data_IF_672092781698
#
_entry.id   IF_672092781698
#
_cell.length_a   1.000
_cell.length_b   1.000
_cell.length_c   1.000
_cell.angle_alpha   90.00
_cell.angle_beta   90.00
_cell.angle_gamma   90.00
#
_symmetry.space_group_name_H-M   'P 1'
#
loop_
_entity.id
_entity.type
_entity.pdbx_description
1 polymer ?
#
# COMPACT_ATOMS: atom_id res chain seq x y z
N UNK A 1 13.93 1.96 -5.77
CA UNK A 1 13.59 2.76 -5.26
C UNK A 1 12.47 3.28 -6.09
N UNK A 2 10.79 3.80 -6.03
CA UNK A 2 9.72 3.80 -6.18
C UNK A 2 9.67 5.26 -6.84
N UNK A 3 9.97 5.43 -8.15
CA UNK A 3 10.33 6.89 -9.45
C UNK A 3 9.20 7.57 -9.48
N UNK A 4 7.71 6.98 -9.26
CA UNK A 4 6.56 7.47 -9.33
C UNK A 4 5.74 7.90 -7.94
N UNK A 5 5.79 9.12 -8.38
CA UNK A 5 4.44 10.16 -7.53
C UNK A 5 3.11 9.93 -7.93
N UNK A 6 2.54 9.73 -6.94
CA UNK A 6 0.51 9.52 -7.31
C UNK A 6 0.26 10.33 -6.31
N UNK A 7 -0.91 11.66 -7.13
CA UNK A 7 -1.66 12.43 -6.48
C UNK A 7 -2.74 11.67 -5.67
N UNK A 8 -3.41 12.28 -4.33
CA UNK A 8 -4.07 11.30 -3.52
C UNK A 8 -5.45 11.44 -4.89
N UNK A 9 -5.45 11.95 -5.74
CA UNK A 9 -6.74 11.53 -6.97
C UNK A 9 -7.04 10.65 -7.48
N UNK A 10 -5.56 10.12 -7.87
CA UNK A 10 -5.23 8.75 -8.99
C UNK A 10 -4.88 7.63 -7.68
N UNK A 11 -4.96 7.54 -6.54
CA UNK A 11 -4.78 6.48 -5.85
C UNK A 11 -6.15 5.44 -6.01
N UNK A 12 -6.22 4.25 -6.97
CA UNK A 12 -6.92 2.68 -6.89
C UNK A 12 -6.43 1.77 -6.03
N UNK A 13 -5.37 2.38 -5.90
CA UNK A 13 -4.08 1.00 -4.96
C UNK A 13 -3.82 0.21 -5.79
N UNK A 14 -3.78 0.71 -7.44
CA UNK A 14 -2.84 -0.48 -7.88
C UNK A 14 -1.57 -1.26 -7.20
N UNK A 15 -0.75 -2.19 -7.67
CA UNK A 15 0.73 -2.63 -7.02
C UNK A 15 1.63 -1.44 -7.06
N UNK A 16 2.09 -0.64 -8.22
CA UNK A 16 2.68 0.05 -7.79
C UNK A 16 2.11 1.44 -6.83
N UNK A 17 0.87 1.51 -6.48
CA UNK A 17 0.68 2.83 -5.80
C UNK A 17 0.53 2.30 -3.86
N UNK A 18 0.18 0.88 -4.31
CA UNK A 18 0.46 0.13 -2.88
C UNK A 18 1.86 -0.09 -2.54
N UNK A 19 2.96 -0.10 -3.35
CA UNK A 19 4.31 0.62 -2.44
C UNK A 19 4.61 1.41 -2.40
N UNK A 20 4.29 2.33 -3.56
CA UNK A 20 4.19 4.04 -2.90
C UNK A 20 4.16 4.20 -1.89
N UNK A 21 2.76 3.91 -0.88
CA UNK A 21 1.81 4.80 -0.24
C UNK A 21 2.91 3.58 1.13
N UNK A 22 3.25 2.17 1.09
CA UNK A 22 4.03 1.60 2.08
C UNK A 22 5.83 2.21 2.21
N UNK A 23 6.06 2.44 1.49
CA UNK A 23 7.28 3.34 1.49
C UNK A 23 7.07 5.13 1.86
N UNK A 24 6.03 5.20 2.14
CA UNK A 24 5.71 6.40 2.98
C UNK A 24 4.71 6.32 3.81
N UNK A 25 4.47 5.40 4.63
CA UNK A 25 3.20 5.07 5.51
C UNK A 25 3.76 6.21 6.92
N UNK A 26 4.73 6.38 6.84
CA UNK A 26 4.93 7.24 8.12
C UNK A 26 4.20 8.55 8.00
N UNK A 27 4.78 9.39 6.96
CA UNK A 27 3.98 10.25 6.61
C UNK A 27 2.37 10.38 6.12
N UNK A 28 2.29 9.52 5.84
CA UNK A 28 0.87 9.85 6.00
C UNK A 28 -0.28 9.30 6.81
N UNK A 29 0.71 8.70 7.81
CA UNK A 29 -0.73 8.41 9.12
C UNK A 29 -0.04 9.88 9.81
N UNK A 30 1.06 10.38 9.81
CA UNK A 30 0.76 12.09 10.23
C UNK A 30 0.09 12.93 9.62
N UNK A 31 -0.63 12.77 8.41
CA UNK A 31 -1.90 13.28 7.59
C UNK A 31 -1.00 14.19 6.63
N UNK A 32 0.34 14.13 5.79
CA UNK A 32 0.61 14.72 5.43
C UNK A 32 0.87 13.98 3.84
N UNK A 33 0.86 14.46 3.07
CA UNK A 33 0.90 13.66 1.21
C UNK A 33 2.63 14.27 0.89
N UNK A 34 2.88 12.97 -0.03
CA UNK A 34 4.21 13.18 -0.18
C UNK A 34 4.35 14.30 -0.93
N UNK A 35 5.68 15.39 -1.05
CA UNK A 35 5.44 16.36 -1.50
C UNK A 35 5.83 16.10 -3.18
N UNK A 36 5.50 16.68 -3.87
CA UNK A 36 6.33 16.65 -5.47
C UNK A 36 7.39 17.40 -5.58
N UNK A 37 8.49 16.48 -6.38
CA UNK A 37 9.83 17.17 -6.52
C UNK A 37 9.75 18.85 -6.99
N UNK A 38 8.69 18.93 -7.79
CA UNK A 38 8.38 20.16 -8.63
C UNK A 38 8.16 21.25 -7.54
N UNK A 39 7.11 21.25 -6.23
CA UNK A 39 6.73 21.51 -5.87
C UNK A 39 7.54 22.91 -4.88
N UNK A 40 8.54 22.89 -4.88
CA UNK A 40 9.61 23.83 -4.42
C UNK A 40 9.83 25.18 -5.44
N UNK A 41 8.73 25.34 -6.04
CA UNK A 41 9.04 26.52 -6.84
C UNK A 41 7.45 27.25 -6.41
N UNK A 42 7.68 28.57 -5.86
CA UNK A 42 5.71 29.15 -5.39
C UNK A 42 6.26 30.01 -6.78
N UNK A 43 5.51 29.55 -7.38
CA UNK A 43 4.40 30.12 -8.51
C UNK A 43 3.21 31.37 -7.30
N UNK A 44 3.36 32.37 -7.35
CA UNK A 44 2.17 33.26 -6.54
C UNK A 44 1.38 33.45 -7.47
N UNK A 45 0.36 32.56 -7.47
CA UNK A 45 -1.13 32.49 -7.93
C UNK A 45 -2.23 33.14 -7.80
N UNK A 46 -2.86 33.91 -7.98
CA UNK A 46 -3.78 34.73 -7.43
C UNK A 46 -5.14 35.06 -7.63
N UNK A 47 -5.08 33.31 -7.79
CA UNK A 47 -6.31 32.80 -8.06
C UNK A 47 -7.41 32.55 -6.08
N UNK A 48 -8.26 33.13 -6.57
CA UNK A 48 -9.37 33.30 -5.46
C UNK A 48 -9.13 32.47 -4.55
N UNK A 49 -9.39 32.71 -3.15
CA UNK A 49 -9.46 31.63 -1.84
C UNK A 49 -10.49 30.82 -2.26
N UNK A 50 -10.18 29.37 -2.60
CA UNK A 50 -11.53 28.38 -3.06
C UNK A 50 -11.63 27.83 -1.31
N UNK A 51 -12.57 28.04 -0.88
CA UNK A 51 -12.49 26.94 0.08
C UNK A 51 -12.27 25.87 -0.18
N UNK A 52 -11.78 25.12 0.63
CA UNK A 52 -11.70 23.80 0.95
C UNK A 52 -12.32 22.80 1.44
N UNK A 53 -13.30 22.13 1.20
CA UNK A 53 -14.34 21.74 2.30
C UNK A 53 -13.67 20.73 3.44
N UNK A 54 -12.52 20.36 3.33
CA UNK A 54 -11.68 19.19 3.86
C UNK A 54 -10.24 19.80 4.55
N UNK A 55 -9.95 18.96 5.77
CA UNK A 55 -8.68 19.43 6.26
C UNK A 55 -7.27 18.57 4.79
N UNK A 56 -6.24 19.50 5.04
CA UNK A 56 -5.44 19.15 3.99
C UNK A 56 -4.80 17.24 4.75
N UNK A 57 -5.16 17.09 5.70
CA UNK A 57 -5.23 15.90 6.42
C UNK A 57 -5.93 14.68 6.21
N UNK A 58 -6.98 15.45 5.81
CA UNK A 58 -7.87 13.89 5.83
C UNK A 58 -7.66 13.23 5.22
N UNK A 59 -6.98 13.43 3.44
CA UNK A 59 -6.78 12.45 2.48
C UNK A 59 -5.75 11.41 2.61
N UNK A 60 -4.66 11.81 3.03
CA UNK A 60 -3.44 10.90 3.89
C UNK A 60 -4.21 10.23 4.14
N UNK A 61 -4.94 10.51 5.90
CA UNK A 61 -5.44 9.23 6.66
C UNK A 61 -6.33 8.69 6.03
N UNK A 62 -7.06 8.92 5.79
CA UNK A 62 -8.62 7.96 4.93
C UNK A 62 -7.61 7.03 4.24
N UNK A 63 -6.30 7.12 2.86
CA UNK A 63 -5.92 6.67 2.21
C UNK A 63 -5.43 5.34 2.90
N UNK A 64 -4.24 6.14 3.91
CA UNK A 64 -3.44 4.91 4.86
C UNK A 64 -4.31 4.10 5.76
N UNK A 65 -5.50 4.32 6.12
CA UNK A 65 -6.45 3.48 7.10
C UNK A 65 -6.97 2.70 6.24
N UNK A 66 -7.40 2.92 4.89
CA UNK A 66 -7.91 2.02 3.92
C UNK A 66 -6.81 0.86 3.81
N UNK A 67 -5.49 1.41 3.73
CA UNK A 67 -4.83 0.30 3.38
C UNK A 67 -4.35 -0.35 4.03
N UNK A 68 -4.39 0.08 5.42
CA UNK A 68 -4.22 -0.81 6.51
C UNK A 68 -4.89 -1.66 6.77
N UNK A 69 -6.37 -1.56 6.65
CA UNK A 69 -7.46 -2.03 7.33
C UNK A 69 -7.29 -3.57 6.08
N UNK A 70 -6.64 -3.54 4.81
CA UNK A 70 -6.50 -4.44 3.77
C UNK A 70 -5.62 -5.33 4.20
N UNK A 71 -4.05 -5.21 4.86
CA UNK A 71 -3.25 -5.37 5.28
C UNK A 71 -3.48 -6.68 6.15
N UNK A 72 -3.98 -5.60 7.33
CA UNK A 72 -4.37 -6.36 8.54
C UNK A 72 -5.69 -7.98 7.97
N UNK A 73 -6.50 -7.32 7.09
CA UNK A 73 -7.44 -8.58 6.45
C UNK A 73 -6.52 -9.66 6.23
N UNK A 74 -5.14 -9.71 5.68
CA UNK A 74 -4.27 -10.51 5.00
C UNK A 74 -3.53 -11.51 6.34
N UNK A 75 -3.74 -10.86 7.74
CA UNK A 75 -3.02 -11.57 8.87
C UNK A 75 -1.42 -11.57 8.87
N UNK A 76 -0.84 -12.97 8.90
CA UNK A 76 0.56 -12.63 9.34
C UNK A 76 1.73 -12.02 7.82
N UNK A 77 0.48 -12.42 6.56
CA UNK A 77 1.24 -12.04 5.13
C UNK A 77 1.03 -10.65 4.82
N UNK A 78 0.23 -10.08 5.62
CA UNK A 78 0.23 -8.14 5.65
C UNK A 78 1.63 -7.82 6.25
N UNK A 79 1.80 -8.57 7.83
CA UNK A 79 2.68 -8.08 8.52
C UNK A 79 3.89 -8.36 7.40
N UNK A 80 4.89 -9.39 7.02
CA UNK A 80 5.56 -9.51 5.95
C UNK A 80 5.54 -8.17 5.07
N UNK A 81 4.81 -8.07 4.33
CA UNK A 81 4.84 -6.89 3.76
C UNK A 81 4.99 -5.86 4.39
N UNK A 82 4.62 -5.05 5.68
CA UNK A 82 5.47 -4.05 6.24
C UNK A 82 6.42 -4.17 6.46
N UNK A 83 6.71 -5.57 6.89
CA UNK A 83 8.32 -5.54 7.29
C UNK A 83 9.25 -5.35 6.10
N UNK A 84 9.18 -6.20 4.55
CA UNK A 84 9.63 -5.57 3.54
C UNK A 84 9.50 -4.52 3.00
N UNK A 85 8.98 -3.33 2.81
CA UNK A 85 8.74 -2.14 1.76
C UNK A 85 8.50 -1.05 3.13
N UNK A 86 7.77 -1.20 4.50
CA UNK A 86 7.96 0.11 5.28
C UNK A 86 8.98 -0.29 6.03
N UNK A 87 9.61 -1.20 6.67
CA UNK A 87 10.81 -1.49 7.49
C UNK A 87 12.43 -1.61 6.47
N UNK A 88 12.04 -1.66 5.29
CA UNK A 88 13.12 -2.33 4.29
C UNK A 88 14.05 -3.92 4.80
N UNK A 89 13.59 -4.86 5.39
CA UNK A 89 14.26 -5.62 5.72
C UNK A 89 14.14 -6.80 4.27
N UNK A 90 15.28 -7.16 3.93
CA UNK A 90 15.44 -7.95 3.07
C UNK A 90 14.66 -9.63 3.05
N UNK A 91 14.19 -10.01 1.98
CA UNK A 91 13.45 -11.36 2.17
C UNK A 91 14.34 -12.65 2.61
N UNK A 92 15.52 -12.26 2.15
CA UNK A 92 16.45 -13.92 3.39
C UNK A 92 16.18 -13.06 5.09
N UNK A 93 16.04 -12.07 5.11
CA UNK A 93 16.57 -11.69 6.54
C UNK A 93 14.61 -11.98 7.42
N UNK A 94 13.59 -11.88 6.69
CA UNK A 94 12.46 -12.22 6.61
C UNK A 94 11.92 -13.62 6.75
N UNK A 95 12.86 -14.39 5.72
CA UNK A 95 12.81 -15.85 5.90
C UNK A 95 13.17 -16.33 7.32
N UNK A 96 14.89 -15.80 7.36
CA UNK A 96 15.12 -16.55 8.66
C UNK A 96 14.27 -16.44 10.30
N UNK A 97 14.08 -14.45 10.36
CA UNK A 97 13.17 -14.51 11.17
C UNK A 97 12.07 -15.13 11.44
N UNK A 98 11.30 -15.62 10.24
CA UNK A 98 10.40 -15.94 10.52
C UNK A 98 9.82 -17.96 10.35
N UNK A 99 11.36 -18.11 9.83
CA UNK A 99 11.50 -19.76 9.76
C UNK A 99 10.52 -20.45 8.67
N UNK A 100 10.71 -19.61 7.84
CA UNK A 100 9.84 -19.79 6.64
C UNK A 100 11.05 -20.16 5.40
N UNK A 101 10.98 -20.68 4.36
CA UNK A 101 11.37 -20.45 3.30
C UNK A 101 11.35 -19.59 2.05
N UNK A 102 12.68 -19.12 1.54
CA UNK A 102 12.46 -17.56 0.80
C UNK A 102 11.22 -17.33 -0.29
N UNK A 103 11.28 -18.41 -0.75
CA UNK A 103 10.13 -18.52 -2.20
C UNK A 103 8.77 -18.51 -1.26
N UNK A 104 8.48 -18.84 -0.13
CA UNK A 104 7.27 -18.96 0.74
C UNK A 104 7.23 -17.31 0.85
N UNK A 105 8.09 -16.57 1.23
CA UNK A 105 8.08 -15.47 1.96
C UNK A 105 7.83 -14.58 0.23
N UNK A 106 8.12 -14.96 -0.55
CA UNK A 106 7.73 -13.70 -1.76
C UNK A 106 6.55 -14.47 -2.20
N UNK A 107 6.54 -15.54 -2.07
CA UNK A 107 5.07 -16.08 -2.33
C UNK A 107 3.70 -14.95 -1.40
N UNK A 108 3.93 -15.25 -0.41
CA UNK A 108 3.29 -14.41 0.62
C UNK A 108 3.09 -13.33 0.24
N UNK A 109 4.42 -12.51 0.38
CA UNK A 109 3.98 -10.70 0.02
C UNK A 109 3.09 -10.66 -1.20
N UNK A 110 3.91 -11.12 -2.44
CA UNK A 110 3.28 -10.93 -3.26
C UNK A 110 1.45 -11.49 -3.48
N UNK A 111 1.28 -12.76 -2.60
CA UNK A 111 -0.50 -12.47 -2.53
C UNK A 111 -1.29 -11.26 -1.60
N UNK A 112 0.04 -11.14 -0.81
CA UNK A 112 -1.16 -9.77 -0.12
C UNK A 112 -1.29 -8.76 -0.39
N UNK A 113 -0.03 -7.98 -1.28
CA UNK A 113 -0.26 -7.09 -2.31
C UNK A 113 -0.97 -7.36 -3.73
N UNK A 114 -1.27 -8.41 -3.60
CA UNK A 114 -2.67 -8.66 -4.99
C UNK A 114 -3.78 -8.75 -4.27
N UNK A 115 -3.74 -9.34 -2.82
CA UNK A 115 -5.43 -9.12 -1.98
C UNK A 115 -5.42 -7.77 -1.91
N UNK A 116 -4.24 -6.80 -1.07
CA UNK A 116 -4.62 -5.31 -1.43
C UNK A 116 -4.74 -4.57 -2.47
N UNK A 117 -4.24 -4.74 -3.48
CA UNK A 117 -4.95 -4.08 -4.60
C UNK A 117 -5.99 -4.34 -5.64
N UNK A 118 -7.17 -4.96 -4.88
CA UNK A 118 -8.18 -5.26 -4.80
C UNK A 118 -8.31 -5.82 -6.66
N UNK A 119 -7.42 -6.89 -7.00
CA UNK A 119 -7.23 -7.64 -8.42
C UNK A 119 -8.17 -8.80 -8.25
N UNK A 120 -9.07 -8.43 -8.51
CA UNK A 120 -10.19 -10.40 -8.81
C UNK A 120 -11.27 -10.64 -7.29
N UNK A 121 -10.83 -8.88 -6.56
CA UNK A 121 -11.39 -9.27 -5.39
C UNK A 121 -13.20 -9.44 -4.66
N UNK A 122 -13.73 -10.27 -5.44
CA UNK A 122 -15.23 -10.02 -4.76
C UNK A 122 -15.09 -10.14 -3.84
N UNK A 123 -16.63 -9.65 -2.71
CA UNK A 123 -16.31 -9.84 -1.58
C UNK A 123 -16.00 -10.78 -0.67
N UNK A 124 -15.26 -11.15 -0.44
CA UNK A 124 -14.69 -12.35 0.08
C UNK A 124 -13.78 -11.91 1.03
N UNK A 125 -13.50 -13.17 2.13
CA UNK A 125 -12.45 -12.50 3.26
C UNK A 125 -11.04 -13.06 2.36
N UNK A 126 -9.75 -12.68 3.11
CA UNK A 126 -8.45 -13.22 2.56
C UNK A 126 -8.49 -14.47 2.16
N UNK A 127 -8.44 -15.30 3.09
CA UNK A 127 -8.66 -17.00 2.96
C UNK A 127 -9.82 -17.59 1.89
N UNK A 128 -10.89 -16.86 1.91
CA UNK A 128 -11.77 -17.45 0.85
C UNK A 128 -10.88 -16.56 -0.94
N UNK A 129 -10.67 -16.20 -0.83
CA UNK A 129 -10.18 -15.33 -1.92
C UNK A 129 -8.80 -16.25 -2.47
N UNK A 130 -7.86 -16.58 -1.43
CA UNK A 130 -6.69 -17.25 -1.59
C UNK A 130 -7.18 -19.18 -1.96
N UNK A 131 -8.24 -19.77 -1.37
CA UNK A 131 -8.94 -20.59 -1.79
C UNK A 131 -9.27 -20.27 -3.02
N UNK A 132 -9.75 -19.42 -3.79
CA UNK A 132 -10.40 -19.24 -4.80
C UNK A 132 -9.69 -19.29 -6.25
N UNK A 133 -8.66 -19.10 -5.95
CA UNK A 133 -7.16 -18.84 -6.85
C UNK A 133 -6.55 -20.17 -7.02
N UNK A 134 -6.68 -21.55 -5.77
CA UNK A 134 -6.33 -22.31 -5.88
C UNK A 134 -6.70 -23.55 -6.27
N UNK A 135 -8.04 -23.33 -6.05
CA UNK A 135 -9.18 -24.01 -7.31
C UNK A 135 -8.60 -23.83 -8.55
N UNK A 136 -8.46 -22.70 -9.15
CA UNK A 136 -8.37 -21.77 -10.78
C UNK A 136 -7.11 -22.74 -11.13
N UNK A 137 -5.70 -22.61 -9.99
CA UNK A 137 -4.43 -23.23 -10.65
C UNK A 137 -4.33 -24.73 -10.85
N UNK A 138 -5.75 -25.58 -10.48
CA UNK A 138 -5.41 -27.34 -10.59
C UNK A 138 -6.52 -27.33 -11.83
N UNK A 139 -6.94 -26.72 -12.83
CA UNK A 139 -7.61 -26.62 -13.77
C UNK A 139 -6.03 -26.38 -14.76
#
# INVERSE_FOLDING_TARGET
MIEVWFSYGEIRYSKPQILFLLAHMDLLERGYWVPRHDDSGYLGSSKGRAYKHEGYFVKPIVIIAELTARLDATGDDGKLVIERYHLEVDELDLADKHRLDYLTVISRIDKAIRYCSGENRKRLSYTAWQISRGIYQRQ
#
